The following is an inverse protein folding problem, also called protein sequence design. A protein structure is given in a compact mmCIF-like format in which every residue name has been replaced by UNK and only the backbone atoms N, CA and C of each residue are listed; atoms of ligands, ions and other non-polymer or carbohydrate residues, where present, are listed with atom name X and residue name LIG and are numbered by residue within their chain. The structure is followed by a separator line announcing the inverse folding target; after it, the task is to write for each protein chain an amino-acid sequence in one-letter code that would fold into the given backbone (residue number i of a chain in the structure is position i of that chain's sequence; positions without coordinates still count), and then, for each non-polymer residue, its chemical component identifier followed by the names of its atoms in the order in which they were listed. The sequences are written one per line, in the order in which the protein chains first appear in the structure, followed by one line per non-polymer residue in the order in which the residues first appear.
data_IF_236827520751
#
_entry.id   IF_236827520751
#
_cell.length_a   1.000
_cell.length_b   1.000
_cell.length_c   1.000
_cell.angle_alpha   90.00
_cell.angle_beta   90.00
_cell.angle_gamma   90.00
#
_symmetry.space_group_name_H-M   'P 1'
#
loop_
_entity.id
_entity.type
_entity.pdbx_description
1 polymer ?
#
# COMPACT_ATOMS: atom_id res chain seq x y z
N UNK A 1 -17.20 3.89 20.42
CA UNK A 1 -17.75 3.32 19.63
C UNK A 1 -18.40 2.09 20.56
N UNK A 2 -17.58 1.30 20.51
CA UNK A 2 -18.03 -0.23 21.66
C UNK A 2 -18.91 0.19 22.62
N UNK A 3 -17.95 0.70 23.66
CA UNK A 3 -18.58 1.28 24.78
C UNK A 3 -19.50 2.41 25.38
N UNK A 4 -19.95 2.90 23.95
CA UNK A 4 -21.52 3.58 23.70
C UNK A 4 -22.21 2.84 23.15
N UNK A 5 -22.08 1.69 22.67
CA UNK A 5 -23.36 1.25 22.31
C UNK A 5 -23.58 0.12 23.83
N UNK A 6 -22.73 -0.73 24.93
CA UNK A 6 -22.94 -0.86 25.66
C UNK A 6 -23.77 0.07 26.47
N UNK A 7 -23.23 1.51 26.60
CA UNK A 7 -23.57 2.37 27.59
C UNK A 7 -25.04 3.03 27.36
N UNK A 8 -25.55 3.23 26.07
CA UNK A 8 -26.37 4.04 25.41
C UNK A 8 -27.76 2.87 25.05
N UNK A 9 -28.55 2.98 25.94
CA UNK A 9 -29.99 2.25 25.73
C UNK A 9 -30.61 2.66 24.87
N UNK A 10 -30.37 3.56 23.92
CA UNK A 10 -31.10 4.11 22.54
C UNK A 10 -30.69 3.34 21.89
N UNK A 11 -29.57 2.73 21.85
CA UNK A 11 -29.01 1.91 20.63
C UNK A 11 -28.80 0.59 20.48
N UNK A 12 -29.84 -0.06 20.04
CA UNK A 12 -30.34 -1.59 20.41
C UNK A 12 -29.23 -2.56 19.12
N UNK A 13 -28.64 -2.19 18.18
CA UNK A 13 -27.37 -2.54 16.99
C UNK A 13 -26.51 -2.22 16.81
N UNK A 14 -25.55 -2.73 17.07
CA UNK A 14 -23.93 -2.26 15.89
C UNK A 14 -23.66 -3.12 14.80
N UNK A 15 -23.16 -1.98 13.98
CA UNK A 15 -22.09 -2.91 12.88
C UNK A 15 -21.28 -2.33 13.09
N UNK A 16 -19.99 -2.77 13.00
CA UNK A 16 -18.44 -2.08 12.67
C UNK A 16 -17.51 -3.01 12.19
N UNK A 17 -17.40 -2.29 10.86
CA UNK A 17 -16.58 -3.03 10.22
C UNK A 17 -14.83 -2.37 10.25
N UNK A 18 -13.56 -3.11 10.60
CA UNK A 18 -12.56 -2.46 10.56
C UNK A 18 -12.22 -1.77 9.26
N UNK A 19 -11.32 -0.46 9.80
CA UNK A 19 -10.61 0.06 8.48
C UNK A 19 -8.84 -0.01 8.53
N UNK A 20 -8.77 0.63 9.91
CA UNK A 20 -7.08 0.26 9.93
C UNK A 20 -6.84 -0.03 11.52
N UNK A 21 -6.30 0.07 12.58
CA UNK A 21 -6.24 -0.15 13.81
C UNK A 21 -5.11 0.44 14.00
N UNK A 22 -3.91 1.14 13.77
CA UNK A 22 -3.01 1.91 14.11
C UNK A 22 -3.31 2.65 14.77
N UNK A 23 -4.42 3.38 14.99
CA UNK A 23 -4.64 5.05 15.56
C UNK A 23 -5.56 4.17 17.27
N UNK A 24 -5.26 2.79 17.44
CA UNK A 24 -5.99 2.70 18.46
C UNK A 24 -5.06 2.87 19.64
N UNK A 25 -5.47 3.32 21.05
CA UNK A 25 -4.47 3.35 21.94
C UNK A 25 -4.26 2.40 22.57
N UNK A 26 -2.85 2.06 23.36
CA UNK A 26 -2.54 1.05 24.27
C UNK A 26 -2.14 1.69 25.70
N UNK A 27 -1.88 1.04 26.69
CA UNK A 27 -1.79 1.19 28.22
C UNK A 27 -1.67 2.37 29.29
N UNK A 28 -1.56 3.85 28.06
CA UNK A 28 -0.84 5.05 28.67
C UNK A 28 -2.57 5.60 29.07
N UNK A 29 -3.81 5.44 28.61
CA UNK A 29 -5.39 6.26 28.94
C UNK A 29 -6.22 5.51 30.24
N UNK A 30 -6.61 6.18 30.49
CA UNK A 30 -7.77 5.74 31.58
C UNK A 30 -8.74 5.00 30.87
N UNK A 31 -9.04 5.21 29.29
CA UNK A 31 -9.82 4.41 28.77
C UNK A 31 -8.84 3.68 27.12
N UNK A 32 -8.00 2.61 27.50
CA UNK A 32 -7.38 2.24 26.42
C UNK A 32 -8.29 1.79 25.10
N UNK A 33 -7.83 2.17 24.10
CA UNK A 33 -8.48 1.27 22.56
C UNK A 33 -8.42 -0.39 22.41
N UNK A 34 -7.31 -0.53 22.98
CA UNK A 34 -6.72 -1.75 22.95
C UNK A 34 -6.03 -2.06 24.28
N UNK A 35 -6.09 -3.20 24.69
CA UNK A 35 -7.27 -4.06 24.90
C UNK A 35 -8.66 -3.79 25.54
N UNK A 36 -9.77 -3.88 24.96
CA UNK A 36 -10.52 -3.42 26.05
C UNK A 36 -11.64 -4.48 26.69
N UNK A 37 -11.53 -5.76 26.51
CA UNK A 37 -12.06 -7.14 26.84
C UNK A 37 -10.92 -7.43 28.26
N UNK A 38 -11.94 -7.98 29.10
CA UNK A 38 -11.42 -8.91 30.43
C UNK A 38 -10.33 -9.76 30.22
N UNK A 39 -10.14 -10.88 29.03
CA UNK A 39 -9.79 -11.72 28.33
C UNK A 39 -8.19 -11.37 27.64
N UNK A 40 -8.57 -10.34 26.82
CA UNK A 40 -7.09 -9.74 25.95
C UNK A 40 -6.24 -9.12 27.15
N UNK A 41 -7.01 -8.63 28.04
CA UNK A 41 -6.27 -7.96 29.19
C UNK A 41 -5.41 -8.77 29.94
N UNK A 42 -6.10 -10.15 30.02
CA UNK A 42 -5.26 -10.77 30.94
C UNK A 42 -4.11 -11.28 29.95
N UNK A 43 -3.64 -11.73 28.98
CA UNK A 43 -2.70 -12.00 28.51
C UNK A 43 -1.42 -11.00 29.00
N UNK A 44 -1.84 -9.77 29.03
CA UNK A 44 -0.58 -9.05 29.05
C UNK A 44 -0.12 -8.38 27.70
N UNK A 45 -0.65 -8.89 26.67
CA UNK A 45 0.57 -8.58 25.52
C UNK A 45 -0.03 -7.22 24.50
N UNK A 46 0.84 -6.40 24.84
CA UNK A 46 1.10 -4.81 24.11
C UNK A 46 1.67 -5.27 22.38
N UNK A 47 0.48 -4.64 21.55
CA UNK A 47 0.87 -4.39 20.38
C UNK A 47 2.05 -3.64 20.02
N UNK A 48 1.63 -2.30 20.22
CA UNK A 48 2.64 -1.05 19.86
C UNK A 48 2.01 -0.95 18.25
N UNK A 49 2.71 0.49 18.22
CA UNK A 49 2.07 0.84 16.87
C UNK A 49 2.32 0.05 15.56
N UNK A 50 3.45 -0.74 15.27
CA UNK A 50 3.84 -1.18 14.20
C UNK A 50 3.42 -2.35 14.10
N UNK A 51 2.99 -3.31 15.25
CA UNK A 51 1.99 -4.52 15.26
C UNK A 51 0.48 -3.90 14.56
N UNK A 52 -0.37 -2.89 15.47
CA UNK A 52 -1.66 -2.63 14.91
C UNK A 52 -1.11 -1.93 13.35
N UNK A 53 -0.76 -1.41 12.56
CA UNK A 53 0.07 -1.30 11.17
C UNK A 53 -0.14 -2.08 10.57
N UNK A 54 0.39 -3.54 11.07
CA UNK A 54 0.34 -4.26 10.66
C UNK A 54 -1.47 -5.38 10.31
N UNK A 55 -2.10 -5.58 11.41
CA UNK A 55 -3.17 -5.43 11.78
C UNK A 55 -4.40 -5.69 10.40
N UNK A 56 -4.13 -5.34 9.36
CA UNK A 56 -5.24 -4.67 8.19
C UNK A 56 -4.53 -4.92 6.59
N UNK A 57 -3.94 -6.55 6.63
CA UNK A 57 -3.03 -6.71 5.70
C UNK A 57 -4.00 -7.95 5.05
N UNK A 58 -3.83 -7.69 3.65
CA UNK A 58 -4.55 -8.79 3.02
C UNK A 58 -3.25 -9.84 2.91
N UNK A 59 -3.45 -11.45 2.88
CA UNK A 59 -2.86 -11.98 2.26
C UNK A 59 -3.49 -12.58 1.06
N UNK A 60 -4.78 -12.10 0.92
CA UNK A 60 -5.64 -12.67 -0.84
C UNK A 60 -5.09 -12.06 -2.01
N UNK A 61 -4.17 -10.91 -1.47
CA UNK A 61 -3.55 -9.92 -3.02
C UNK A 61 -2.66 -10.62 -3.12
N UNK A 62 -1.64 -11.66 -2.32
CA UNK A 62 -0.52 -12.12 -2.80
C UNK A 62 -0.92 -13.23 -3.77
N UNK A 63 -2.04 -14.57 -3.67
CA UNK A 63 -2.39 -15.41 -4.70
C UNK A 63 -2.27 -14.96 -5.79
N UNK A 64 -2.71 -13.65 -6.15
CA UNK A 64 -2.23 -13.19 -7.90
C UNK A 64 -1.70 -12.02 -7.67
N UNK A 65 -0.49 -12.43 -7.21
CA UNK A 65 0.80 -11.39 -7.25
C UNK A 65 2.11 -12.25 -8.00
N UNK A 66 2.62 -12.08 -9.16
CA UNK A 66 3.54 -12.66 -10.46
C UNK A 66 4.39 -12.30 -9.39
N UNK A 67 5.85 -13.10 -9.93
CA UNK A 67 6.72 -12.99 -9.38
C UNK A 67 7.72 -11.82 -9.13
N UNK A 68 7.83 -11.64 -10.68
CA UNK A 68 8.23 -10.13 -11.20
C UNK A 68 7.18 -8.72 -10.22
N UNK A 69 6.23 -8.63 -10.07
CA UNK A 69 5.82 -8.09 -9.16
C UNK A 69 5.59 -8.17 -8.16
N UNK A 70 6.43 -9.32 -7.46
CA UNK A 70 6.73 -9.21 -5.89
C UNK A 70 8.22 -8.81 -5.70
N UNK A 71 9.18 -9.21 -6.91
CA UNK A 71 10.44 -8.68 -6.95
C UNK A 71 10.33 -6.86 -6.71
N UNK A 72 9.58 -6.20 -7.58
CA UNK A 72 9.15 -4.75 -8.17
C UNK A 72 9.22 -4.40 -6.44
N UNK A 73 7.85 -5.24 -5.57
CA UNK A 73 7.91 -4.36 -4.61
C UNK A 73 9.01 -4.57 -3.37
N UNK A 74 9.58 -5.61 -3.48
CA UNK A 74 10.84 -5.64 -2.74
C UNK A 74 11.61 -4.60 -2.75
N UNK A 75 11.94 -4.35 -4.27
CA UNK A 75 13.36 -3.46 -4.45
C UNK A 75 12.44 -2.10 -4.20
N UNK A 76 11.15 -1.42 -4.41
CA UNK A 76 10.73 -0.23 -3.55
C UNK A 76 10.62 -0.29 -1.89
N UNK A 77 10.89 -1.50 -1.47
CA UNK A 77 10.79 -1.48 0.14
C UNK A 77 12.41 -1.26 0.77
N UNK A 78 13.53 -2.14 -0.82
CA UNK A 78 14.94 -1.67 -0.77
C UNK A 78 15.23 -0.08 -0.41
N UNK A 79 14.84 0.19 -1.22
CA UNK A 79 15.23 1.49 -1.70
C UNK A 79 13.96 2.83 -0.41
N UNK A 80 13.38 2.00 0.23
CA UNK A 80 12.72 2.93 1.30
C UNK A 80 13.30 2.78 2.43
N UNK A 81 14.08 1.27 2.45
CA UNK A 81 15.24 1.18 4.07
C UNK A 81 16.46 1.94 3.56
N UNK A 82 16.91 1.76 2.25
CA UNK A 82 18.16 2.63 2.11
C UNK A 82 17.80 4.31 2.15
N UNK A 83 16.89 4.91 1.35
CA UNK A 83 16.46 5.90 2.05
C UNK A 83 16.54 6.94 3.37
N UNK A 84 16.53 6.06 4.22
CA UNK A 84 15.75 5.98 5.53
C UNK A 84 17.69 6.32 6.10
N UNK A 85 18.43 5.38 5.46
CA UNK A 85 19.76 5.67 5.95
C UNK A 85 19.85 6.96 5.38
N UNK A 86 19.74 7.68 3.96
CA UNK A 86 20.17 8.95 3.46
C UNK A 86 19.59 10.36 4.00
N UNK A 87 18.53 10.29 5.02
CA UNK A 87 17.82 10.66 5.62
C UNK A 87 18.60 11.14 6.91
N UNK A 88 19.35 9.44 7.69
CA UNK A 88 19.89 9.61 8.79
C UNK A 88 21.18 10.46 9.07
N UNK A 89 22.01 9.77 7.38
CA UNK A 89 23.22 10.15 7.40
C UNK A 89 23.50 12.01 6.81
N UNK A 90 22.40 12.51 5.89
CA UNK A 90 22.59 13.94 5.79
C UNK A 90 21.13 14.79 6.01
N UNK A 91 20.27 14.36 6.40
CA UNK A 91 19.13 15.23 6.65
C UNK A 91 18.72 14.50 8.04
N UNK A 92 19.47 15.08 9.25
CA UNK A 92 19.19 13.98 10.48
C UNK A 92 17.96 14.77 11.13
N UNK A 93 17.69 16.00 11.01
CA UNK A 93 16.39 16.86 12.18
C UNK A 93 15.39 16.40 10.97
N UNK A 94 15.45 16.24 9.68
CA UNK A 94 14.70 15.57 9.05
C UNK A 94 14.09 14.38 9.72
N UNK A 95 14.89 13.39 9.68
CA UNK A 95 14.84 12.25 10.38
C UNK A 95 14.09 11.98 11.52
N UNK A 96 14.50 12.49 12.78
CA UNK A 96 13.99 12.99 13.79
C UNK A 96 12.66 13.10 13.90
N UNK A 97 12.14 13.92 12.63
CA UNK A 97 10.47 14.32 12.93
C UNK A 97 10.01 13.07 11.96
N UNK A 98 10.48 12.00 11.41
CA UNK A 98 9.65 10.86 10.82
C UNK A 98 8.31 11.30 9.76
N UNK A 99 8.96 11.52 8.94
CA UNK A 99 8.38 11.96 7.67
C UNK A 99 7.29 11.21 7.03
N UNK A 100 6.42 11.37 6.57
CA UNK A 100 5.79 10.84 5.77
C UNK A 100 5.79 11.48 4.13
N UNK A 101 6.55 10.32 3.56
CA UNK A 101 6.77 10.69 2.08
C UNK A 101 5.83 10.12 1.24
N UNK A 102 5.05 9.69 2.08
CA UNK A 102 3.65 8.72 1.07
C UNK A 102 4.21 7.26 0.00
N UNK A 103 2.96 6.91 -0.46
CA UNK A 103 3.43 5.60 -1.52
C UNK A 103 3.85 6.60 -2.79
N UNK A 104 4.94 6.30 -3.57
CA UNK A 104 5.73 6.95 -4.42
C UNK A 104 5.64 5.41 -5.21
N UNK A 105 5.27 5.85 -6.65
CA UNK A 105 5.14 4.81 -7.76
C UNK A 105 3.81 4.20 -7.64
N UNK A 106 2.93 3.58 -6.53
CA UNK A 106 1.74 3.31 -7.23
C UNK A 106 0.60 4.25 -7.55
N UNK A 107 0.57 5.29 -7.70
CA UNK A 107 -0.17 5.69 -8.18
C UNK A 107 0.19 5.70 -9.76
N UNK A 108 1.42 6.25 -10.54
CA UNK A 108 1.63 6.16 -11.81
C UNK A 108 1.56 4.44 -12.12
N UNK A 109 1.88 3.56 -11.54
CA UNK A 109 2.15 1.98 -11.65
C UNK A 109 0.57 1.13 -11.81
N UNK A 110 -0.38 1.99 -11.27
CA UNK A 110 -1.76 1.87 -11.28
C UNK A 110 -2.35 2.56 -12.81
N UNK A 111 -2.26 3.56 -12.95
CA UNK A 111 -2.61 4.35 -13.88
C UNK A 111 -2.00 3.57 -15.88
N UNK A 112 -0.36 3.23 -15.26
CA UNK A 112 -0.08 2.24 -16.74
C UNK A 112 -0.94 1.11 -16.60
N UNK A 113 -1.08 0.26 -15.52
CA UNK A 113 -1.78 -1.14 -15.60
C UNK A 113 -2.82 -0.67 -16.50
N UNK A 114 -4.03 0.02 -15.94
CA UNK A 114 -4.98 0.49 -16.47
C UNK A 114 -4.56 0.97 -17.66
N UNK A 115 -3.79 1.60 -18.26
CA UNK A 115 -3.73 1.59 -19.73
C UNK A 115 -3.14 0.83 -20.27
N UNK A 116 -2.76 -0.44 -20.02
CA UNK A 116 -2.40 -1.07 -20.39
C UNK A 116 -3.44 -2.14 -20.83
N UNK A 117 -4.19 -2.54 -19.64
CA UNK A 117 -5.50 -3.47 -19.74
C UNK A 117 -6.46 -2.72 -20.79
N UNK A 118 -6.69 -1.38 -20.55
CA UNK A 118 -7.49 -0.95 -21.69
C UNK A 118 -7.02 -0.83 -23.01
N UNK A 119 -5.97 -0.93 -23.46
CA UNK A 119 -4.98 -0.93 -24.86
C UNK A 119 -5.35 -2.64 -24.85
N UNK A 120 -5.69 -3.65 -23.98
CA UNK A 120 -6.10 -5.32 -24.48
C UNK A 120 -7.44 -5.40 -24.25
N UNK A 121 -8.23 -4.50 -23.91
CA UNK A 121 -9.82 -4.84 -24.41
C UNK A 121 -9.75 -4.03 -25.49
N UNK A 122 -9.11 -2.87 -25.81
CA UNK A 122 -9.55 -2.32 -27.30
C UNK A 122 -8.66 -3.15 -28.48
N UNK A 123 -7.58 -3.67 -28.29
CA UNK A 123 -6.93 -4.56 -29.42
C UNK A 123 -8.68 -6.12 -29.54
N UNK A 124 -8.58 -6.22 -28.84
CA UNK A 124 -10.22 -7.56 -28.37
C UNK A 124 -11.17 -7.22 -29.04
N UNK A 125 -11.39 -5.74 -29.68
CA UNK A 125 -12.43 -5.26 -30.74
C UNK A 125 -11.67 -5.40 -31.77
N UNK A 126 -10.64 -5.76 -32.58
CA UNK A 126 -10.12 -5.43 -33.94
C UNK A 126 -10.23 -6.70 -34.42
N UNK A 127 -10.34 -7.54 -34.15
CA UNK A 127 -9.93 -9.44 -34.11
C UNK A 127 -10.86 -9.99 -35.30
N UNK A 128 -12.07 -9.18 -35.31
CA UNK A 128 -13.23 -9.58 -35.98
C UNK A 128 -14.23 -8.26 -36.70
N UNK A 129 -13.16 -7.91 -37.72
CA UNK A 129 -13.68 -7.78 -39.51
C UNK A 129 -12.16 -7.78 -40.43
N UNK A 130 -12.37 -8.42 -41.20
CA UNK A 130 -11.52 -8.85 -42.76
C UNK A 130 -10.81 -7.98 -42.87
N UNK A 131 -9.61 -8.62 -43.45
CA UNK A 131 -8.70 -7.77 -44.74
C UNK A 131 -9.53 -7.72 -45.92
N UNK A 132 -9.07 -6.60 -46.64
CA UNK A 132 -8.05 -6.68 -47.99
C UNK A 132 -7.26 -5.39 -48.66
N UNK A 133 -5.85 -6.04 -48.56
CA UNK A 133 -5.19 -5.79 -49.74
C UNK A 133 -4.70 -4.26 -50.08
N UNK A 134 -3.55 -4.02 -50.89
CA UNK A 134 -2.34 -3.08 -51.33
C UNK A 134 -2.99 -2.84 -52.52
N UNK A 135 -3.22 -1.48 -52.95
CA UNK A 135 -2.98 -0.54 -54.21
C UNK A 135 -2.23 0.54 -54.25
N UNK A 136 -1.18 0.61 -55.16
CA UNK A 136 -0.27 2.09 -54.80
C UNK A 136 -0.97 3.21 -55.67
N UNK A 137 -0.55 4.52 -56.08
CA UNK A 137 0.04 4.91 -56.85
C UNK A 137 0.03 6.82 -56.80
N UNK A 138 1.49 7.74 -56.49
CA UNK A 138 1.71 8.56 -57.48
C UNK A 138 1.37 10.01 -56.74
N UNK A 139 2.09 10.99 -56.30
CA UNK A 139 2.82 12.49 -57.11
C UNK A 139 1.52 13.05 -57.68
N UNK A 140 1.47 14.60 -56.79
CA UNK A 140 2.28 15.67 -57.65
C UNK A 140 2.27 16.95 -56.35
N UNK A 141 3.13 17.86 -56.68
CA UNK A 141 3.49 19.43 -56.69
C UNK A 141 2.42 20.36 -55.85
N UNK A 142 2.50 21.73 -55.73
CA UNK A 142 3.31 22.61 -55.36
C UNK A 142 2.40 23.22 -53.98
N UNK A 143 3.65 24.16 -53.63
CA UNK A 143 4.93 25.04 -53.51
C UNK A 143 5.29 25.77 -52.42
N UNK A 144 6.36 26.08 -52.70
CA UNK A 144 6.73 27.63 -52.14
C UNK A 144 7.28 28.24 -50.87
N UNK A 145 8.22 28.36 -50.50
CA UNK A 145 8.91 28.90 -49.41
C UNK A 145 8.91 30.83 -49.75
N UNK A 146 9.71 31.76 -49.43
CA UNK A 146 11.17 31.88 -48.50
C UNK A 146 10.62 32.70 -46.90
N UNK A 147 11.46 33.16 -46.06
CA UNK A 147 13.19 33.24 -46.09
C UNK A 147 13.13 33.04 -44.93
N UNK A 148 14.93 33.44 -44.26
CA UNK A 148 15.48 33.33 -43.45
C UNK A 148 16.21 34.55 -43.28
N UNK A 149 17.31 34.90 -42.71
CA UNK A 149 18.22 34.83 -41.98
C UNK A 149 18.95 35.24 -40.11
N UNK A 150 19.98 34.45 -39.83
CA UNK A 150 21.25 34.80 -39.19
C UNK A 150 21.21 35.32 -37.75
N UNK A 151 21.75 34.98 -36.91
CA UNK A 151 21.96 35.62 -35.16
C UNK A 151 23.42 36.20 -35.52
N UNK A 152 23.78 36.46 -33.71
CA UNK A 152 24.64 35.88 -33.29
C UNK A 152 24.44 36.02 -31.62
N UNK A 153 24.22 34.58 -30.83
CA UNK A 153 25.16 34.69 -29.49
C UNK A 153 24.83 35.55 -28.24
N UNK A 154 24.62 35.26 -27.38
CA UNK A 154 24.59 35.84 -26.11
C UNK A 154 23.77 35.16 -24.81
N UNK A 155 23.80 33.64 -24.27
CA UNK A 155 23.71 32.94 -23.37
C UNK A 155 22.39 32.82 -22.71
N UNK A 156 22.22 31.61 -21.96
CA UNK A 156 21.37 30.79 -20.62
C UNK A 156 20.34 30.36 -21.45
N UNK A 157 20.29 29.11 -21.80
CA UNK A 157 18.75 28.67 -21.17
C UNK A 157 18.91 26.63 -20.98
N UNK A 158 18.50 26.12 -19.72
CA UNK A 158 18.89 25.07 -19.41
C UNK A 158 17.82 24.01 -19.36
N UNK A 159 17.22 23.15 -20.46
CA UNK A 159 16.21 23.39 -20.76
C UNK A 159 15.50 21.63 -20.16
N UNK A 160 14.47 22.46 -18.95
CA UNK A 160 13.97 21.26 -18.14
C UNK A 160 12.94 20.83 -18.99
N UNK A 161 12.74 20.06 -19.38
CA UNK A 161 11.90 19.36 -19.73
C UNK A 161 11.89 17.89 -20.62
N UNK A 162 11.99 16.59 -19.92
CA UNK A 162 11.50 15.07 -20.48
C UNK A 162 11.52 14.05 -19.62
N UNK A 163 10.50 14.38 -19.36
CA UNK A 163 10.19 13.17 -18.08
C UNK A 163 9.98 11.85 -17.87
N UNK A 164 10.32 10.84 -17.81
CA UNK A 164 9.97 9.40 -17.21
C UNK A 164 9.83 8.57 -18.22
N UNK A 165 10.30 8.24 -19.06
CA UNK A 165 9.89 7.63 -20.45
C UNK A 165 10.85 5.98 -20.44
N UNK A 166 11.71 6.22 -20.29
CA UNK A 166 12.29 4.94 -20.50
C UNK A 166 11.98 3.68 -19.75
N UNK A 167 10.76 2.79 -19.19
CA UNK A 167 10.75 1.39 -18.95
C UNK A 167 9.36 0.73 -20.16
N UNK A 168 10.42 0.81 -21.63
CA UNK A 168 9.55 0.23 -22.72
C UNK A 168 9.91 -0.94 -22.26
N UNK A 169 8.78 -2.09 -22.59
CA UNK A 169 8.63 -3.37 -22.86
C UNK A 169 9.92 -4.11 -23.73
N UNK A 170 11.04 -4.44 -22.68
CA UNK A 170 11.86 -5.33 -23.86
C UNK A 170 10.92 -6.61 -23.73
N UNK A 171 10.30 -7.43 -25.03
CA UNK A 171 10.56 -8.62 -24.77
C UNK A 171 11.62 -9.72 -24.36
N UNK A 172 11.11 -10.09 -23.15
CA UNK A 172 12.76 -11.20 -22.94
C UNK A 172 12.71 -12.39 -23.88
N UNK A 173 13.03 -12.51 -24.95
CA UNK A 173 13.06 -13.62 -25.67
C UNK A 173 14.17 -14.47 -24.71
N UNK A 174 13.88 -15.99 -24.78
CA UNK A 174 14.64 -16.78 -23.80
C UNK A 174 16.35 -17.08 -24.56
N UNK A 175 17.17 -16.17 -23.42
CA UNK A 175 18.27 -16.40 -23.65
C UNK A 175 19.06 -17.36 -22.54
N UNK A 176 19.98 -17.96 -22.83
CA UNK A 176 20.29 -18.66 -21.75
C UNK A 176 21.29 -18.52 -20.49
N UNK A 177 20.72 -18.46 -19.37
CA UNK A 177 21.09 -18.39 -18.17
C UNK A 177 23.47 -18.38 -18.00
N UNK A 178 24.05 -17.00 -17.64
CA UNK A 178 25.19 -17.33 -17.46
C UNK A 178 25.91 -15.84 -16.10
N UNK A 179 27.18 -16.08 -16.13
CA UNK A 179 27.45 -15.47 -14.67
C UNK A 179 27.57 -14.37 -14.51
N UNK A 180 27.05 -13.52 -15.84
CA UNK A 180 27.74 -12.14 -15.92
C UNK A 180 26.22 -11.31 -15.70
N UNK A 181 25.24 -11.52 -15.07
CA UNK A 181 24.36 -10.69 -15.23
C UNK A 181 23.67 -9.84 -13.67
N UNK A 182 24.78 -10.19 -12.96
CA UNK A 182 24.74 -9.62 -11.55
C UNK A 182 24.97 -8.43 -11.35
N UNK A 183 25.99 -7.72 -11.93
CA UNK A 183 26.28 -6.57 -12.63
C UNK A 183 25.53 -5.08 -13.50
N UNK A 184 25.01 -6.18 -14.09
CA UNK A 184 24.16 -5.13 -14.93
C UNK A 184 22.79 -5.07 -13.44
N UNK A 185 22.31 -6.01 -13.37
CA UNK A 185 20.97 -5.54 -12.49
C UNK A 185 21.13 -4.78 -11.38
N UNK A 186 22.36 -4.56 -10.69
CA UNK A 186 22.91 -3.63 -9.72
C UNK A 186 22.77 -2.52 -9.99
N UNK A 187 23.32 -1.90 -11.29
CA UNK A 187 23.44 -0.75 -11.76
C UNK A 187 22.28 -0.22 -12.29
N UNK A 188 21.19 -1.14 -12.46
CA UNK A 188 20.20 -0.72 -13.04
C UNK A 188 19.28 -0.40 -11.18
N UNK A 189 19.58 -1.72 -10.28
CA UNK A 189 19.10 -1.29 -8.89
C UNK A 189 19.16 0.48 -8.50
N UNK A 190 20.62 0.84 -8.59
CA UNK A 190 21.05 2.19 -7.62
C UNK A 190 20.97 2.68 -8.78
N UNK A 191 20.21 3.10 -10.01
CA UNK A 191 19.39 4.18 -10.64
C UNK A 191 18.14 4.50 -10.47
N UNK A 192 17.52 3.08 -9.99
CA UNK A 192 15.84 3.24 -9.42
C UNK A 192 16.21 3.76 -8.07
N UNK A 193 17.24 3.75 -7.25
CA UNK A 193 17.26 3.53 -6.10
C UNK A 193 17.78 5.54 -5.93
N UNK A 194 18.58 5.92 -6.87
CA UNK A 194 18.51 7.37 -7.44
C UNK A 194 17.40 8.42 -7.56
N UNK A 195 16.61 7.62 -8.40
CA UNK A 195 15.17 8.58 -8.69
C UNK A 195 13.70 8.26 -7.68
N UNK A 196 14.51 7.06 -6.62
CA UNK A 196 13.46 7.03 -5.39
C UNK A 196 13.86 8.40 -4.66
N UNK A 197 15.22 8.14 -4.29
CA UNK A 197 15.82 9.04 -3.31
C UNK A 197 15.46 10.65 -3.79
N UNK A 198 15.86 11.41 -5.00
CA UNK A 198 15.49 12.35 -5.68
C UNK A 198 14.13 12.51 -5.26
N UNK A 199 13.23 11.82 -5.87
CA UNK A 199 11.83 11.70 -5.07
C UNK A 199 11.34 12.05 -3.85
N UNK A 200 12.30 11.37 -3.15
CA UNK A 200 11.76 11.43 -1.80
C UNK A 200 12.09 12.72 -1.21
N UNK A 201 13.98 13.26 -1.47
CA UNK A 201 14.09 14.71 -1.03
C UNK A 201 13.26 15.77 -1.28
N UNK A 202 13.15 15.84 -3.17
CA UNK A 202 12.08 17.02 -3.31
C UNK A 202 10.43 16.57 -2.87
N UNK A 203 9.83 15.48 -2.05
CA UNK A 203 8.67 15.49 -0.85
C UNK A 203 9.15 16.36 0.54
N UNK A 204 9.96 15.79 0.88
CA UNK A 204 10.23 16.48 2.12
C UNK A 204 10.98 18.03 1.83
N UNK A 205 11.32 18.49 0.94
CA UNK A 205 11.70 19.74 1.00
C UNK A 205 13.28 20.31 1.36
N UNK A 206 13.84 18.37 1.16
CA UNK A 206 15.39 18.69 1.26
C UNK A 206 16.04 18.60 0.11
N UNK A 207 17.42 19.58 0.38
CA UNK A 207 18.42 19.44 -0.90
C UNK A 207 18.58 18.28 -1.50
N UNK A 208 19.48 18.04 -2.84
CA UNK A 208 20.31 17.42 -2.93
C UNK A 208 21.03 16.59 -2.36
N UNK A 209 21.83 15.28 -2.68
CA UNK A 209 22.66 14.45 -2.46
C UNK A 209 23.42 13.71 -3.76
N UNK A 210 24.87 14.06 -3.55
CA UNK A 210 26.01 13.90 -4.94
C UNK A 210 25.33 12.63 -4.79
N UNK A 211 25.65 12.04 -6.00
CA UNK A 211 25.49 10.27 -6.77
C UNK A 211 26.58 9.67 -5.89
N UNK A 212 27.94 10.11 -5.48
CA UNK A 212 29.10 9.62 -4.69
C UNK A 212 28.27 8.84 -3.89
N UNK A 213 27.62 9.28 -2.63
CA UNK A 213 27.41 9.64 -1.92
C UNK A 213 25.98 8.52 -1.41
N UNK A 214 25.08 8.80 -2.73
CA UNK A 214 24.01 7.33 -2.54
C UNK A 214 24.71 6.38 -3.51
N UNK A 215 25.59 6.15 -3.73
CA UNK A 215 26.12 5.34 -4.07
C UNK A 215 26.66 4.43 -2.82
N UNK A 216 27.19 5.09 -2.38
CA UNK A 216 27.93 4.48 -0.57
C UNK A 216 27.16 4.17 -0.08
N UNK A 217 26.05 4.89 0.37
CA UNK A 217 24.68 4.31 0.75
C UNK A 217 24.26 2.87 0.46
N UNK A 218 23.75 2.96 -0.87
CA UNK A 218 23.45 1.99 -1.49
C UNK A 218 24.26 0.42 -1.41
N UNK A 219 25.91 0.40 -1.57
CA UNK A 219 26.43 -0.64 -1.48
C UNK A 219 26.60 -1.14 -0.26
N UNK A 220 26.41 -0.38 0.93
CA UNK A 220 26.71 -0.54 2.26
C UNK A 220 24.93 -1.08 2.76
N UNK A 221 24.70 -1.09 2.18
CA UNK A 221 22.77 -1.74 2.62
C UNK A 221 22.01 -3.11 1.20
N UNK A 222 23.44 -2.78 0.08
CA UNK A 222 22.75 -3.87 -1.31
C UNK A 222 22.54 -5.67 -0.47
N UNK A 223 23.70 -6.08 0.24
CA UNK A 223 23.10 -7.27 1.31
C UNK A 223 22.29 -7.59 2.00
N UNK A 224 21.89 -6.62 2.53
CA UNK A 224 20.32 -6.63 3.57
C UNK A 224 19.11 -6.34 2.36
N UNK A 225 19.05 -6.40 0.66
CA UNK A 225 18.00 -6.57 0.01
C UNK A 225 17.36 -7.86 0.21
N UNK A 226 18.49 -9.03 0.71
CA UNK A 226 17.40 -10.47 0.27
C UNK A 226 16.76 -10.66 1.32
N UNK A 227 16.31 -10.05 2.51
CA UNK A 227 15.96 -10.23 3.47
C UNK A 227 14.35 -9.30 3.68
N UNK A 228 14.38 -8.24 2.72
CA UNK A 228 12.96 -8.05 2.07
C UNK A 228 12.59 -8.79 2.16
N UNK A 229 12.13 -9.76 1.07
CA UNK A 229 11.21 -11.22 0.86
C UNK A 229 11.02 -11.53 2.63
N UNK A 230 11.98 -12.62 3.16
CA UNK A 230 11.77 -12.71 4.27
C UNK A 230 10.94 -12.32 5.31
N UNK A 231 11.55 -11.07 5.54
CA UNK A 231 10.49 -10.31 6.76
C UNK A 231 9.09 -9.65 5.88
N UNK A 232 8.98 -9.36 4.41
CA UNK A 232 7.39 -9.37 3.83
C UNK A 232 6.76 -10.30 4.15
N UNK A 233 7.41 -11.80 4.18
CA UNK A 233 6.37 -12.94 3.93
C UNK A 233 6.10 -13.25 5.75
N UNK A 234 6.79 -12.93 6.61
CA UNK A 234 6.17 -13.07 7.80
C UNK A 234 5.54 -11.97 8.53
N UNK A 235 5.86 -10.64 7.84
CA UNK A 235 4.65 -9.43 8.11
C UNK A 235 3.20 -9.94 7.42
N UNK A 236 2.98 -10.16 6.05
CA UNK A 236 1.39 -10.61 6.51
C UNK A 236 1.06 -12.15 6.42
N UNK A 237 2.23 -12.90 7.18
CA UNK A 237 1.45 -14.09 8.05
C UNK A 237 1.16 -14.11 9.33
N UNK A 238 1.78 -12.62 9.74
CA UNK A 238 1.47 -12.33 11.09
C UNK A 238 0.58 -11.19 11.11
N UNK A 239 0.09 -10.76 10.09
CA UNK A 239 -1.24 -9.60 9.60
C UNK A 239 -2.82 -10.08 10.26
N UNK A 240 -3.05 -11.41 9.49
CA UNK A 240 -4.20 -11.39 9.88
C UNK A 240 -4.39 -12.61 11.39
N UNK A 241 -2.97 -12.73 11.69
CA UNK A 241 -3.02 -13.21 13.47
C UNK A 241 -3.47 -11.96 14.32
N UNK A 242 -3.03 -10.81 13.75
CA UNK A 242 -3.03 -9.66 14.92
C UNK A 242 -4.35 -9.07 14.56
N UNK A 243 -4.93 -9.27 13.36
CA UNK A 243 -6.11 -8.68 12.62
C UNK A 243 -7.34 -8.91 13.81
N UNK A 244 -7.40 -10.49 13.68
CA UNK A 244 -8.38 -11.73 14.29
C UNK A 244 -8.06 -11.18 16.17
N UNK A 245 -7.05 -10.96 16.40
CA UNK A 245 -6.67 -10.80 17.86
C UNK A 245 -7.74 -9.51 18.20
N UNK A 246 -7.35 -8.45 17.34
CA UNK A 246 -8.16 -7.01 17.93
C UNK A 246 -9.48 -7.20 18.03
N UNK A 247 -10.01 -8.36 16.61
CA UNK A 247 -11.41 -8.32 16.74
C UNK A 247 -11.99 -9.35 17.64
N UNK A 248 -11.37 -10.55 18.29
CA UNK A 248 -11.52 -11.31 19.32
C UNK A 248 -11.61 -10.69 20.62
N UNK A 249 -10.73 -8.75 20.60
CA UNK A 249 -10.78 -8.60 22.41
C UNK A 249 -12.13 -7.93 22.00
N UNK A 250 -12.77 -7.30 20.52
CA UNK A 250 -13.58 -6.38 20.41
C UNK A 250 -14.72 -7.31 20.21
N UNK A 251 -15.25 -8.88 20.22
CA UNK A 251 -16.37 -9.45 20.06
C UNK A 251 -16.37 -10.39 21.47
N UNK A 252 -15.05 -10.68 22.56
CA UNK A 252 -14.97 -10.82 24.24
C UNK A 252 -15.49 -9.14 25.02
N UNK A 253 -15.28 -8.12 24.78
CA UNK A 253 -15.50 -6.64 25.16
C UNK A 253 -17.81 -7.46 25.36
N UNK A 254 -17.70 -7.18 24.43
CA UNK A 254 -19.24 -7.17 23.76
C UNK A 254 -20.26 -8.61 24.80
N UNK A 255 -19.31 -9.90 24.55
CA UNK A 255 -19.99 -11.18 25.26
C UNK A 255 -19.84 -10.63 26.44
N UNK A 256 -18.71 -10.31 26.79
CA UNK A 256 -18.24 -9.49 28.56
C UNK A 256 -19.60 -9.34 29.25
N UNK A 257 -20.70 -8.78 28.44
CA UNK A 257 -22.35 -8.13 28.86
C UNK A 257 -23.27 -9.28 29.20
N UNK A 258 -22.57 -10.71 29.23
CA UNK A 258 -23.46 -11.63 29.22
C UNK A 258 -25.12 -11.25 28.46
N UNK A 259 -25.95 -12.17 28.94
CA UNK A 259 -27.44 -12.23 28.27
C UNK A 259 -27.82 -10.83 27.62
N UNK A 260 -27.21 -9.77 27.83
CA UNK A 260 -28.03 -8.48 27.89
C UNK A 260 -27.31 -8.04 26.12
N UNK A 261 -26.32 -8.66 25.71
CA UNK A 261 -25.89 -8.39 24.34
C UNK A 261 -25.74 -9.68 23.47
N UNK A 262 -25.97 -10.26 22.58
CA UNK A 262 -25.44 -11.01 21.41
C UNK A 262 -24.69 -10.24 20.87
N UNK A 263 -23.51 -10.85 20.61
CA UNK A 263 -22.52 -10.80 19.40
C UNK A 263 -21.67 -11.55 18.60
N UNK A 264 -21.03 -11.53 17.31
CA UNK A 264 -20.80 -12.27 16.35
C UNK A 264 -19.83 -11.58 15.64
N UNK A 265 -19.05 -12.06 14.86
CA UNK A 265 -17.83 -11.90 14.07
C UNK A 265 -18.29 -12.49 12.09
N UNK A 266 -18.41 -11.85 11.40
CA UNK A 266 -19.03 -12.16 10.06
C UNK A 266 -18.21 -11.77 9.07
N UNK A 267 -18.12 -12.74 7.91
CA UNK A 267 -17.27 -12.52 6.99
C UNK A 267 -18.29 -11.38 6.18
N UNK A 268 -17.99 -10.20 5.58
CA UNK A 268 -19.18 -9.72 5.12
C UNK A 268 -18.54 -9.47 3.86
N UNK A 269 -17.43 -9.27 3.26
CA UNK A 269 -17.32 -9.30 1.92
C UNK A 269 -15.93 -10.39 1.59
N UNK A 270 -16.15 -10.42 0.26
CA UNK A 270 -14.61 -10.93 -0.45
C UNK A 270 -13.36 -10.53 -0.17
N UNK A 271 -12.69 -10.96 0.52
CA UNK A 271 -11.73 -10.76 1.01
C UNK A 271 -10.36 -10.86 -0.65
N UNK A 272 -10.53 -11.09 -1.58
CA UNK A 272 -10.16 -10.29 -2.55
C UNK A 272 -10.15 -8.87 -3.19
N UNK A 273 -11.53 -8.55 -2.81
CA UNK A 273 -11.74 -7.05 -3.01
C UNK A 273 -11.25 -6.63 -2.21
N UNK A 274 -12.48 -7.24 -0.64
CA UNK A 274 -12.11 -5.92 0.12
C UNK A 274 -11.51 -6.69 1.47
N UNK A 275 -9.97 -6.96 1.76
CA UNK A 275 -9.25 -7.47 2.68
C UNK A 275 -10.12 -7.38 3.93
N UNK A 276 -10.13 -6.48 4.35
CA UNK A 276 -11.12 -5.73 5.73
C UNK A 276 -12.55 -6.23 5.20
N UNK A 277 -12.54 -7.39 5.27
CA UNK A 277 -14.44 -8.38 5.32
C UNK A 277 -14.49 -8.64 6.72
N UNK A 278 -13.92 -8.59 7.74
CA UNK A 278 -15.12 -9.12 9.14
C UNK A 278 -15.49 -7.70 9.60
N UNK A 279 -16.74 -7.98 9.71
CA UNK A 279 -17.80 -7.09 10.54
C UNK A 279 -18.27 -8.00 11.81
N UNK A 280 -18.12 -6.80 12.98
CA UNK A 280 -18.38 -7.18 14.21
C UNK A 280 -19.84 -6.54 14.34
N UNK A 281 -20.70 -7.93 14.32
CA UNK A 281 -22.36 -7.18 14.83
C UNK A 281 -22.83 -7.50 16.14
N UNK A 282 -23.67 -6.59 16.67
CA UNK A 282 -24.31 -7.03 18.23
C UNK A 282 -25.47 -6.25 18.55
N UNK A 283 -25.82 -6.65 18.69
CA UNK A 283 -28.05 -6.52 19.01
C UNK A 283 -27.78 -6.28 20.61
N UNK A 284 -28.68 -6.22 21.21
CA UNK A 284 -29.27 -6.01 22.77
C UNK A 284 -30.26 -6.81 22.58
N UNK A 285 -30.21 -7.81 23.74
CA UNK A 285 -31.34 -8.51 24.11
C UNK A 285 -32.30 -7.57 24.95
N UNK A 286 -33.76 -7.10 24.45
CA UNK A 286 -34.75 -6.61 25.05
C UNK A 286 -34.91 -8.10 26.19
N UNK A 287 -35.29 -8.12 27.36
CA UNK A 287 -35.68 -8.95 28.11
C UNK A 287 -37.53 -9.11 27.73
N UNK A 288 -37.96 -10.36 27.44
CA UNK A 288 -39.12 -10.29 26.76
C UNK A 288 -40.15 -9.95 27.91
N UNK A 289 -41.20 -8.72 26.89
CA UNK A 289 -42.31 -8.03 27.80
C UNK A 289 -43.07 -9.04 28.84
N UNK A 290 -43.04 -10.08 28.98
CA UNK A 290 -44.28 -11.39 29.56
C UNK A 290 -44.17 -11.70 30.71
N UNK A 291 -44.01 -10.47 31.33
CA UNK A 291 -44.38 -10.38 32.73
C UNK A 291 -45.48 -9.26 33.25
N UNK A 292 -46.45 -9.57 33.37
CA UNK A 292 -47.82 -8.61 33.43
C UNK A 292 -47.60 -8.69 35.15
N UNK A 293 -47.34 -7.49 35.71
CA UNK A 293 -47.33 -7.16 36.81
C UNK A 293 -48.93 -7.20 37.32
N UNK A 294 -48.74 -8.70 38.29
CA UNK A 294 -49.91 -9.14 38.48
C UNK A 294 -50.10 -8.39 40.16
N UNK A 295 -51.06 -7.21 39.50
CA UNK A 295 -51.57 -6.17 40.64
C UNK A 295 -52.74 -6.58 41.25
N UNK A 296 -52.99 -7.20 41.76
CA UNK A 296 -53.89 -7.84 42.44
C UNK A 296 -53.82 -7.35 43.82
N UNK A 297 -54.88 -6.11 43.88
CA UNK A 297 -54.82 -5.17 44.84
C UNK A 297 -55.69 -5.56 45.27
N UNK A 298 -55.36 -4.99 47.41
CA UNK A 298 -56.29 -5.02 48.09
C UNK A 298 -56.16 -3.13 48.78
#
# INVERSE_FOLDING_TARGET
MLRVFVSCEQVQALVSVGCCYNLLSEDTDTCPGFPISKAAKSSKLVLGKSIRDLACQSAERWRNLTKEMALQNFDIHAFRAAFQMVLEKYFPEVSRLSPSIGRQGKALRRQRLRKVMESHLAMGKADDLSYPNCKEQNMNTDGSLPTEPTAPKGAVECCSNELCTAVVGSSISRVNVGPSDTNLDECCKLTLFKDFTISGLGRLGCGFVEDVNLLEIWKDVQHFTEFIGPFWCLRAALGPLVETYILLDRLLFLQEQGSAVEASLFPLFDPAMSPRNMALVAWKLTGDPLEPSHDMGM
#
